data_IF_810860339022
#
_entry.id   IF_810860339022
#
_cell.length_a   1.000
_cell.length_b   1.000
_cell.length_c   1.000
_cell.angle_alpha   90.00
_cell.angle_beta   90.00
_cell.angle_gamma   90.00
#
_symmetry.space_group_name_H-M   'P 1'
#
loop_
_entity.id
_entity.type
_entity.pdbx_description
1 polymer ?
#
# COMPACT_ATOMS: atom_id res chain seq x y z
N UNK A 1 -13.52 -5.65 14.78
CA UNK A 1 -13.32 -5.05 13.12
C UNK A 1 -14.54 -4.91 12.49
N UNK A 2 -15.90 -5.50 12.83
CA UNK A 2 -16.77 -4.90 11.55
C UNK A 2 -16.89 -3.96 11.24
N UNK A 3 -16.95 -3.01 12.31
CA UNK A 3 -17.52 -1.55 12.00
C UNK A 3 -16.59 -1.08 11.15
N UNK A 4 -15.11 -1.48 10.70
CA UNK A 4 -14.05 -0.89 10.43
C UNK A 4 -13.08 0.24 11.46
N UNK A 5 -13.49 -0.67 13.02
CA UNK A 5 -12.72 -0.12 13.91
C UNK A 5 -11.69 -1.25 14.06
N UNK A 6 -10.63 -1.63 13.76
CA UNK A 6 -10.02 -2.54 13.78
C UNK A 6 -8.64 -2.45 14.24
N UNK A 7 -8.66 -2.40 15.47
CA UNK A 7 -7.36 -2.47 16.41
C UNK A 7 -5.63 -2.99 16.07
N UNK A 8 -6.15 -3.86 15.05
CA UNK A 8 -4.82 -4.43 14.05
C UNK A 8 -3.82 -5.13 15.40
N UNK A 9 -4.86 -6.00 15.95
CA UNK A 9 -3.64 -7.20 16.95
C UNK A 9 -2.89 -7.73 15.94
N UNK A 10 -3.49 -8.34 15.08
CA UNK A 10 -2.62 -9.27 14.43
C UNK A 10 -1.43 -8.74 13.79
N UNK A 11 -1.04 -7.28 13.64
CA UNK A 11 -0.03 -6.26 13.68
C UNK A 11 1.07 -5.78 14.80
N UNK A 12 0.66 -6.93 15.91
CA UNK A 12 1.49 -6.29 17.05
C UNK A 12 2.34 -7.54 17.26
N UNK A 13 3.54 -7.00 18.35
CA UNK A 13 4.49 -8.24 18.34
C UNK A 13 4.09 -8.74 19.76
N UNK A 14 4.40 -10.48 19.58
CA UNK A 14 3.99 -11.06 20.88
C UNK A 14 5.17 -12.13 21.03
N UNK A 15 5.17 -12.66 22.08
CA UNK A 15 6.22 -13.77 22.38
C UNK A 15 5.12 -14.87 22.79
N UNK A 16 5.43 -15.72 22.08
CA UNK A 16 4.62 -17.23 22.09
C UNK A 16 5.75 -18.27 23.36
N UNK A 17 4.39 -18.29 24.14
CA UNK A 17 4.73 -19.46 25.20
C UNK A 17 3.97 -20.59 24.85
N UNK A 18 4.90 -21.91 25.17
CA UNK A 18 4.31 -23.38 25.29
C UNK A 18 4.27 -24.13 26.45
N UNK A 19 3.03 -24.63 26.98
CA UNK A 19 3.35 -25.18 28.02
C UNK A 19 4.21 -24.43 29.41
N UNK A 20 3.83 -23.07 29.77
CA UNK A 20 4.45 -22.01 30.16
C UNK A 20 6.37 -21.65 29.83
N UNK A 21 6.76 -22.49 28.87
CA UNK A 21 7.64 -21.82 28.59
C UNK A 21 8.15 -21.02 27.64
N UNK A 22 9.00 -19.82 27.41
CA UNK A 22 9.13 -19.03 26.47
C UNK A 22 9.48 -19.95 25.14
N UNK A 23 8.61 -20.16 23.80
CA UNK A 23 8.86 -20.62 22.69
C UNK A 23 9.54 -20.17 21.71
N UNK A 24 8.89 -18.57 21.66
CA UNK A 24 9.58 -17.76 20.76
C UNK A 24 10.24 -16.59 21.12
N UNK A 25 11.48 -15.84 20.57
CA UNK A 25 11.54 -14.59 20.58
C UNK A 25 10.41 -13.51 20.70
N UNK A 26 10.36 -12.38 20.75
CA UNK A 26 9.24 -11.27 20.48
C UNK A 26 9.13 -10.62 19.41
N UNK A 27 8.23 -10.88 18.28
CA UNK A 27 8.38 -10.74 16.86
C UNK A 27 6.31 -9.96 16.56
N UNK A 28 6.15 -10.43 15.20
CA UNK A 28 5.08 -9.91 14.65
C UNK A 28 4.55 -11.42 13.86
N UNK A 29 4.35 -12.67 15.07
CA UNK A 29 3.50 -13.72 14.78
C UNK A 29 2.15 -13.85 14.31
N UNK A 30 1.50 -13.08 13.84
CA UNK A 30 0.39 -13.04 13.61
C UNK A 30 0.43 -12.24 12.28
N UNK A 31 1.44 -11.78 11.91
CA UNK A 31 1.42 -10.80 10.80
C UNK A 31 1.36 -11.13 9.23
N UNK A 32 0.40 -11.83 8.95
CA UNK A 32 0.58 -12.73 7.40
C UNK A 32 0.95 -11.30 6.30
N UNK A 33 1.40 -12.32 5.26
CA UNK A 33 1.91 -11.53 4.13
C UNK A 33 0.71 -11.49 3.59
N UNK A 34 0.33 -10.85 2.63
CA UNK A 34 -0.38 -10.87 1.47
C UNK A 34 -0.38 -11.79 0.14
N UNK A 35 -1.38 -12.27 0.16
CA UNK A 35 -1.58 -13.12 -1.24
C UNK A 35 -1.32 -12.37 -2.38
N UNK A 36 -0.18 -13.38 -3.28
CA UNK A 36 -0.89 -12.49 -4.64
C UNK A 36 -0.04 -14.10 -5.49
N UNK A 37 -1.60 -14.77 -6.27
CA UNK A 37 -1.56 -15.61 -7.07
C UNK A 37 -1.45 -14.80 -8.24
N UNK A 38 -0.70 -14.15 -9.16
CA UNK A 38 -0.88 -13.23 -10.28
C UNK A 38 0.07 -13.83 -10.82
N UNK A 39 0.79 -14.71 -10.89
CA UNK A 39 2.04 -15.30 -11.43
C UNK A 39 1.47 -17.13 -11.59
N UNK A 40 0.33 -17.70 -11.46
CA UNK A 40 -0.47 -18.63 -11.22
C UNK A 40 -1.86 -18.32 -11.68
N UNK A 41 -2.28 -17.28 -12.45
CA UNK A 41 -3.80 -17.01 -12.51
C UNK A 41 -3.95 -17.74 -13.68
N UNK A 42 -3.55 -18.15 -14.57
CA UNK A 42 -3.57 -18.95 -15.48
C UNK A 42 -4.07 -20.58 -15.20
N UNK A 43 -3.00 -21.24 -14.15
CA UNK A 43 -3.84 -22.30 -13.56
C UNK A 43 -4.70 -22.50 -12.98
N UNK A 44 -5.12 -21.31 -11.83
CA UNK A 44 -6.35 -21.18 -11.32
C UNK A 44 -7.52 -20.87 -12.30
N UNK A 45 -7.34 -20.18 -13.45
CA UNK A 45 -8.51 -20.31 -14.38
C UNK A 45 -8.42 -21.80 -15.16
N UNK A 46 -7.49 -22.82 -15.02
CA UNK A 46 -7.85 -24.02 -16.09
C UNK A 46 -8.81 -24.98 -14.95
N UNK A 47 -8.45 -24.24 -13.96
CA UNK A 47 -9.40 -25.53 -13.08
C UNK A 47 -10.99 -25.26 -13.02
N UNK A 48 -11.61 -23.73 -13.43
CA UNK A 48 -13.03 -23.28 -14.09
C UNK A 48 -13.54 -22.27 -13.03
N UNK A 49 -12.33 -21.66 -12.32
CA UNK A 49 -13.30 -20.74 -10.86
C UNK A 49 -14.00 -19.52 -11.93
N UNK A 50 -15.19 -18.96 -11.85
CA UNK A 50 -15.65 -18.34 -12.02
C UNK A 50 -15.29 -16.97 -11.76
N UNK A 51 -15.02 -16.32 -10.46
CA UNK A 51 -14.37 -15.60 -9.87
C UNK A 51 -13.61 -15.11 -9.05
N UNK A 52 -12.53 -13.97 -9.05
CA UNK A 52 -11.49 -13.79 -8.08
C UNK A 52 -11.91 -12.70 -7.08
N UNK A 53 -11.49 -12.73 -5.90
CA UNK A 53 -11.89 -11.69 -5.09
C UNK A 53 -10.72 -10.71 -4.86
N UNK A 54 -10.60 -9.62 -5.45
CA UNK A 54 -9.45 -8.74 -4.69
C UNK A 54 -9.76 -8.18 -3.44
N UNK A 55 -8.95 -8.49 -2.46
CA UNK A 55 -9.00 -7.53 -1.62
C UNK A 55 -8.21 -5.83 -1.31
N UNK A 56 -8.80 -4.87 -1.17
CA UNK A 56 -8.10 -3.32 -1.28
C UNK A 56 -9.07 -2.64 -0.07
N UNK A 57 -10.00 -3.55 1.19
CA UNK A 57 -10.61 -2.38 1.75
C UNK A 57 -9.68 -1.53 3.26
N UNK A 58 -8.34 -1.84 3.26
CA UNK A 58 -7.39 -0.85 4.01
C UNK A 58 -6.44 -0.42 2.89
N UNK A 59 -6.59 -0.29 1.59
CA UNK A 59 -5.56 -0.13 0.82
C UNK A 59 -6.45 1.37 -0.24
N UNK A 60 -5.34 2.01 -0.53
CA UNK A 60 -5.46 3.52 -1.24
C UNK A 60 -6.06 2.87 -2.48
N UNK A 61 -7.19 4.10 -3.31
CA UNK A 61 -7.73 3.62 -4.70
C UNK A 61 -7.15 3.11 -5.78
N UNK A 62 -5.61 3.57 -5.52
CA UNK A 62 -4.50 3.35 -6.57
C UNK A 62 -4.09 1.79 -6.50
N UNK A 63 -3.45 1.24 -5.14
CA UNK A 63 -3.76 0.04 -5.49
C UNK A 63 -4.86 -1.21 -6.17
N UNK A 64 -6.22 -0.96 -5.41
CA UNK A 64 -6.92 -1.47 -6.16
C UNK A 64 -7.16 -1.25 -7.76
N UNK A 65 -6.97 0.27 -8.23
CA UNK A 65 -7.02 0.17 -9.98
C UNK A 65 -6.02 -0.60 -10.40
N UNK A 66 -4.48 -0.39 -9.80
CA UNK A 66 -3.02 -1.21 -10.28
C UNK A 66 -3.71 -2.59 -10.45
N UNK A 67 -3.85 -3.53 -9.26
CA UNK A 67 -3.84 -4.70 -8.86
C UNK A 67 -5.37 -5.21 -10.55
N UNK A 68 -6.26 -4.66 -9.61
CA UNK A 68 -7.49 -4.49 -10.92
C UNK A 68 -7.27 -4.99 -12.71
N UNK A 69 -6.69 -3.78 -12.56
CA UNK A 69 -6.16 -3.55 -14.00
C UNK A 69 -5.76 -5.13 -14.37
N UNK A 70 -4.38 -5.08 -13.72
CA UNK A 70 -3.25 -5.96 -13.83
C UNK A 70 -4.02 -7.63 -13.60
N UNK A 71 -4.86 -7.58 -12.99
CA UNK A 71 -5.55 -9.12 -12.77
C UNK A 71 -6.25 -9.36 -14.55
N UNK A 72 -6.90 -7.97 -14.58
CA UNK A 72 -7.68 -8.11 -15.68
C UNK A 72 -7.15 -8.33 -17.21
N UNK A 73 -6.35 -7.45 -17.14
CA UNK A 73 -5.68 -7.86 -18.49
C UNK A 73 -4.82 -9.09 -18.77
N UNK A 74 -4.23 -9.69 -17.15
CA UNK A 74 -3.91 -11.07 -18.04
C UNK A 74 -4.86 -12.03 -17.65
N UNK A 75 -6.03 -11.82 -17.26
CA UNK A 75 -7.37 -12.98 -17.79
C UNK A 75 -8.19 -12.20 -19.49
N UNK A 76 -7.94 -11.57 -19.92
CA UNK A 76 -7.63 -11.23 -20.85
C UNK A 76 -7.01 -11.51 -21.93
N UNK A 77 -5.89 -11.48 -21.59
CA UNK A 77 -4.59 -12.52 -22.41
C UNK A 77 -4.50 -10.97 -23.40
N UNK A 78 -4.13 -10.33 -22.77
CA UNK A 78 -3.46 -8.91 -23.65
C UNK A 78 -2.10 -8.54 -23.68
N UNK A 79 -1.70 -8.43 -24.48
CA UNK A 79 -0.21 -7.93 -24.63
C UNK A 79 -0.11 -6.99 -24.45
N UNK A 80 0.64 -6.46 -23.08
CA UNK A 80 0.88 -5.14 -22.42
C UNK A 80 1.97 -5.41 -21.98
N UNK A 81 2.95 -4.35 -21.49
CA UNK A 81 3.75 -4.10 -20.34
C UNK A 81 3.16 -4.49 -18.53
N UNK A 82 3.68 -5.44 -17.84
CA UNK A 82 3.00 -5.94 -16.94
C UNK A 82 3.68 -4.48 -15.89
N UNK A 83 2.75 -4.09 -14.96
CA UNK A 83 2.98 -3.48 -13.82
C UNK A 83 3.64 -4.43 -12.83
N UNK A 84 4.68 -4.43 -11.98
CA UNK A 84 5.19 -5.11 -10.84
C UNK A 84 4.23 -4.38 -9.99
N UNK A 85 3.85 -6.18 -9.31
CA UNK A 85 2.86 -5.84 -8.02
C UNK A 85 4.17 -5.34 -6.93
N UNK A 86 4.96 -5.56 -7.00
CA UNK A 86 5.86 -4.99 -6.28
C UNK A 86 6.15 -3.43 -6.31
N UNK A 87 5.94 -2.82 -6.98
CA UNK A 87 6.09 -1.28 -7.47
C UNK A 87 4.79 -0.80 -6.39
N UNK A 88 4.53 -1.06 -5.75
CA UNK A 88 2.94 -0.44 -5.02
C UNK A 88 3.00 -1.04 -3.46
N UNK A 89 2.03 -0.07 -2.68
CA UNK A 89 2.21 -0.51 -1.50
C UNK A 89 1.92 -2.08 -0.84
N UNK A 90 2.36 -2.89 -0.84
CA UNK A 90 2.17 -4.43 -0.19
C UNK A 90 2.66 -4.75 0.95
N UNK A 91 2.53 -5.91 1.53
CA UNK A 91 3.56 -6.62 2.58
C UNK A 91 4.03 -7.52 1.47
N UNK A 92 5.46 -8.40 2.55
CA UNK A 92 5.48 -9.32 1.46
C UNK A 92 4.54 -10.59 1.07
N UNK A 93 4.75 -11.20 0.07
CA UNK A 93 3.76 -11.64 -0.69
C UNK A 93 4.27 -13.24 -0.76
N UNK A 94 2.77 -14.20 -0.15
CA UNK A 94 2.65 -15.65 -0.49
C UNK A 94 1.78 -16.18 -1.52
N UNK A 95 2.11 -16.95 -2.21
CA UNK A 95 0.90 -17.83 -2.40
C UNK A 95 -0.11 -18.73 -1.46
N UNK A 96 -0.13 -18.36 -0.13
CA UNK A 96 -0.67 -19.15 0.80
C UNK A 96 -0.60 -20.54 0.71
N UNK A 97 -2.16 -21.42 0.63
CA UNK A 97 -1.56 -22.84 0.71
C UNK A 97 -1.94 -23.13 -0.44
N UNK A 98 -2.35 -22.46 -1.52
CA UNK A 98 -3.03 -22.65 -2.69
C UNK A 98 -2.23 -23.74 -3.51
N UNK A 99 -0.59 -23.49 -3.86
CA UNK A 99 0.49 -23.72 -4.08
C UNK A 99 1.22 -24.78 -3.41
N UNK A 100 0.83 -25.23 -1.81
CA UNK A 100 1.79 -26.44 -1.50
C UNK A 100 3.15 -25.33 -0.49
N UNK A 101 2.89 -23.92 -0.63
CA UNK A 101 4.07 -23.27 0.71
C UNK A 101 4.23 -23.94 1.75
N UNK A 102 5.06 -24.05 2.62
CA UNK A 102 5.23 -23.98 3.91
C UNK A 102 4.42 -23.44 4.25
N UNK A 103 4.25 -23.47 5.90
CA UNK A 103 2.85 -22.55 6.39
C UNK A 103 3.65 -21.87 7.32
N UNK A 104 5.41 -22.17 7.62
CA UNK A 104 6.61 -20.79 8.09
C UNK A 104 6.43 -19.63 7.28
N UNK A 105 5.84 -19.97 5.98
CA UNK A 105 6.00 -18.73 4.71
C UNK A 105 5.09 -17.87 4.90
N UNK A 106 4.11 -18.07 5.42
CA UNK A 106 2.98 -17.22 5.64
C UNK A 106 2.87 -16.42 6.23
N UNK A 107 3.80 -16.09 7.02
CA UNK A 107 3.89 -14.86 8.34
C UNK A 107 5.42 -14.07 7.73
N UNK A 108 5.27 -12.57 8.62
CA UNK A 108 6.67 -12.40 8.11
C UNK A 108 6.66 -11.90 9.83
N UNK A 109 7.77 -12.59 10.56
CA UNK A 109 7.53 -12.62 11.91
C UNK A 109 8.46 -11.52 11.94
N UNK A 110 9.38 -10.59 11.57
CA UNK A 110 10.36 -9.66 11.14
C UNK A 110 9.75 -8.44 11.23
N UNK A 111 8.38 -7.95 10.26
CA UNK A 111 8.23 -6.71 9.99
C UNK A 111 6.58 -6.64 10.15
N UNK A 112 6.19 -5.73 10.62
CA UNK A 112 4.64 -5.20 10.71
C UNK A 112 3.67 -5.17 9.64
N UNK A 113 4.28 -4.60 8.50
CA UNK A 113 3.67 -4.08 7.37
C UNK A 113 4.63 -3.70 5.96
N UNK A 114 4.37 -3.07 5.22
CA UNK A 114 5.42 -3.40 3.67
C UNK A 114 6.05 -2.47 3.92
N UNK A 115 7.66 -2.31 3.48
CA UNK A 115 8.33 -1.34 3.47
C UNK A 115 8.51 -0.57 2.17
N UNK A 116 8.44 -0.92 1.48
CA UNK A 116 8.18 -0.53 0.09
C UNK A 116 9.72 -1.30 -0.97
N UNK A 117 9.72 -0.73 -1.88
CA UNK A 117 11.52 -1.63 -2.69
C UNK A 117 12.82 -0.65 -2.38
N UNK A 118 13.18 -1.14 -1.66
CA UNK A 118 14.66 -1.15 -1.42
C UNK A 118 15.52 -0.40 -2.60
N UNK A 119 15.29 1.06 -2.72
CA UNK A 119 15.97 1.91 -3.80
C UNK A 119 17.69 1.99 -3.57
N UNK A 120 17.95 2.54 -2.36
CA UNK A 120 19.00 2.92 -1.78
C UNK A 120 19.26 3.21 -0.57
N UNK A 121 20.63 4.12 -0.34
CA UNK A 121 20.54 4.57 0.75
C UNK A 121 21.51 6.11 0.82
N UNK A 122 21.35 6.65 2.47
CA UNK A 122 21.78 7.81 2.26
C UNK A 122 22.96 7.93 2.55
N UNK A 123 24.06 8.61 1.78
CA UNK A 123 25.27 8.59 2.32
C UNK A 123 26.13 9.91 2.61
N UNK A 124 25.24 10.90 3.24
CA UNK A 124 25.49 12.02 4.08
C UNK A 124 24.82 13.76 2.90
N UNK A 125 25.60 14.79 3.75
CA UNK A 125 24.90 15.96 2.77
C UNK A 125 26.57 16.60 1.98
N UNK A 126 25.72 16.95 0.79
CA UNK A 126 26.77 17.56 0.35
C UNK A 126 27.10 19.26 1.12
N UNK A 127 27.88 19.80 0.92
CA UNK A 127 28.58 21.43 0.82
C UNK A 127 27.30 22.61 0.62
N UNK A 128 26.41 22.27 -0.32
CA UNK A 128 24.95 22.84 0.00
C UNK A 128 24.04 22.37 1.27
N UNK A 129 24.32 21.45 1.42
CA UNK A 129 23.02 20.94 2.64
C UNK A 129 22.19 20.20 2.02
N UNK A 130 22.40 19.57 1.01
CA UNK A 130 21.37 18.96 0.00
C UNK A 130 21.73 17.20 0.75
N UNK A 131 21.12 16.35 0.95
CA UNK A 131 21.11 14.53 1.25
C UNK A 131 21.78 14.05 -0.16
N UNK A 132 22.86 13.38 -0.30
CA UNK A 132 23.38 12.43 -0.64
C UNK A 132 23.19 11.17 -0.65
N UNK A 133 22.30 10.66 -1.66
CA UNK A 133 22.33 9.50 -1.96
C UNK A 133 22.99 8.52 -2.81
N UNK A 134 22.72 7.49 -2.35
CA UNK A 134 23.25 6.09 -3.82
C UNK A 134 21.82 5.39 -3.82
N UNK A 135 21.00 5.77 -5.13
CA UNK A 135 19.78 4.83 -5.70
C UNK A 135 20.51 3.93 -6.53
N UNK A 136 20.20 2.52 -6.74
CA UNK A 136 20.24 1.45 -7.19
C UNK A 136 19.28 1.29 -8.10
N UNK A 137 17.63 1.72 -8.20
CA UNK A 137 16.80 1.40 -8.84
C UNK A 137 16.24 2.74 -9.20
N UNK A 138 16.09 3.17 -10.59
CA UNK A 138 15.10 4.63 -10.84
C UNK A 138 14.31 5.13 -10.10
N UNK A 139 14.46 6.16 -9.59
CA UNK A 139 14.42 7.45 -9.16
C UNK A 139 12.95 8.66 -9.70
N UNK A 140 12.02 8.67 -9.54
CA UNK A 140 11.85 9.85 -10.43
C UNK A 140 11.17 11.05 -9.63
N UNK A 141 10.58 12.33 -10.13
CA UNK A 141 10.21 13.15 -9.74
C UNK A 141 9.16 12.50 -9.13
N UNK A 142 8.20 13.24 -7.85
CA UNK A 142 7.05 12.93 -7.56
C UNK A 142 6.99 11.72 -7.05
N UNK A 143 7.83 10.36 -7.15
CA UNK A 143 7.81 9.55 -5.66
C UNK A 143 7.49 9.66 -4.62
N UNK A 144 6.97 8.32 -4.14
CA UNK A 144 7.01 8.91 -2.52
C UNK A 144 7.53 7.85 -1.89
N UNK A 145 8.68 7.91 -1.43
CA UNK A 145 9.75 7.52 -0.76
C UNK A 145 9.47 7.80 1.02
N UNK A 146 10.36 6.29 1.33
CA UNK A 146 10.50 6.35 2.61
C UNK A 146 11.74 5.80 3.27
N UNK A 147 12.46 6.87 4.27
CA UNK A 147 13.61 6.56 5.25
C UNK A 147 13.64 5.85 6.11
N UNK A 148 14.15 4.58 6.52
CA UNK A 148 14.83 4.22 7.56
C UNK A 148 15.75 4.54 7.87
N UNK A 149 16.14 5.21 9.16
CA UNK A 149 17.02 5.54 10.06
C UNK A 149 17.37 4.79 11.68
N UNK A 150 18.28 4.14 11.91
CA UNK A 150 18.73 3.63 13.08
C UNK A 150 18.28 4.83 13.80
N UNK A 151 17.42 4.44 15.13
CA UNK A 151 16.80 4.73 16.51
C UNK A 151 15.96 6.24 15.80
N UNK A 152 15.38 6.24 14.79
CA UNK A 152 14.83 7.18 14.23
C UNK A 152 13.49 6.48 13.84
N UNK A 153 12.14 7.39 13.79
CA UNK A 153 10.71 7.09 13.66
C UNK A 153 10.85 7.44 11.56
N UNK A 154 10.38 6.41 10.94
CA UNK A 154 10.38 6.28 10.03
C UNK A 154 9.79 7.94 8.87
N UNK A 155 10.65 8.17 7.96
CA UNK A 155 10.33 9.65 7.72
C UNK A 155 9.81 9.25 6.15
N UNK A 156 8.46 9.64 5.95
CA UNK A 156 8.00 9.77 4.43
C UNK A 156 8.17 10.76 3.97
N UNK A 157 8.39 11.30 2.67
CA UNK A 157 7.87 12.32 1.70
C UNK A 157 7.94 12.12 0.14
N UNK A 158 7.42 13.25 -0.57
CA UNK A 158 7.29 12.54 -2.24
C UNK A 158 8.44 13.71 -2.35
N UNK A 159 8.73 13.02 -3.62
CA UNK A 159 10.42 14.42 -4.30
C UNK A 159 9.66 14.87 -5.01
N UNK A 160 9.98 16.11 -4.82
CA UNK A 160 9.26 17.48 -5.50
C UNK A 160 10.73 17.78 -6.38
N UNK A 161 11.81 17.62 -5.81
CA UNK A 161 13.02 18.11 -6.58
C UNK A 161 14.37 17.08 -6.25
N UNK A 162 14.68 16.71 -7.47
CA UNK A 162 16.10 15.92 -7.69
C UNK A 162 17.17 16.23 -8.31
N UNK A 163 17.96 16.39 -7.92
CA UNK A 163 19.37 16.35 -8.46
C UNK A 163 20.48 15.92 -8.77
N UNK A 164 21.52 15.83 -10.14
CA UNK A 164 22.59 15.19 -10.11
C UNK A 164 23.44 15.90 -9.57
N UNK A 165 24.51 14.84 -9.27
CA UNK A 165 26.41 15.23 -8.46
C UNK A 165 26.26 16.50 -8.99
N UNK A 166 25.76 17.35 -10.34
CA UNK A 166 26.38 18.85 -10.61
C UNK A 166 25.64 19.78 -9.92
N UNK A 167 24.29 19.36 -9.61
CA UNK A 167 23.64 20.14 -9.13
C UNK A 167 22.49 20.53 -9.89
N UNK A 168 22.40 19.82 -10.62
CA UNK A 168 21.59 20.17 -12.26
C UNK A 168 20.01 19.62 -11.61
N UNK A 169 19.05 20.52 -12.03
CA UNK A 169 18.00 19.77 -11.58
C UNK A 169 17.42 18.86 -12.64
N UNK A 170 16.58 17.25 -12.22
CA UNK A 170 16.40 15.88 -13.04
C UNK A 170 15.26 15.94 -12.95
N UNK A 171 14.27 14.87 -14.01
CA UNK A 171 13.46 14.42 -13.52
C UNK A 171 13.32 13.24 -13.19
N UNK A 172 14.57 12.18 -13.45
CA UNK A 172 14.73 11.17 -13.00
C UNK A 172 16.18 10.64 -13.21
N UNK A 173 16.63 9.66 -11.74
CA UNK A 173 17.79 9.09 -12.40
C UNK A 173 18.47 7.88 -11.29
N UNK A 174 19.34 7.56 -11.08
CA UNK A 174 20.31 6.47 -10.72
C UNK A 174 21.29 6.94 -10.33
N UNK A 175 21.89 5.89 -9.51
CA UNK A 175 23.50 6.29 -8.79
C UNK A 175 23.85 7.34 -7.65
N UNK A 176 24.25 8.42 -7.52
CA UNK A 176 24.91 8.66 -6.81
C UNK A 176 23.75 10.46 -7.22
N UNK A 177 22.90 10.59 -6.47
CA UNK A 177 22.18 11.94 -6.45
C UNK A 177 22.33 12.86 -5.33
N UNK A 178 21.06 14.15 -5.87
CA UNK A 178 20.79 14.42 -4.88
C UNK A 178 19.74 15.48 -4.25
N UNK A 179 19.03 15.23 -2.89
CA UNK A 179 17.37 15.22 -2.63
C UNK A 179 17.75 16.66 -1.74
N UNK A 180 16.69 17.38 -1.68
CA UNK A 180 16.31 17.90 -1.08
C UNK A 180 15.26 17.33 -0.17
N UNK A 181 15.88 17.05 1.39
CA UNK A 181 15.05 16.54 2.89
C UNK A 181 15.52 17.78 3.58
N UNK A 182 13.77 17.62 4.33
CA UNK A 182 14.15 18.75 5.42
C UNK A 182 14.59 18.68 6.92
N UNK A 183 14.63 16.83 6.77
CA UNK A 183 14.77 16.47 8.16
C UNK A 183 16.63 15.42 8.30
N UNK A 184 17.52 16.30 8.93
CA UNK A 184 18.85 15.80 8.96
C UNK A 184 18.99 14.19 9.29
N UNK A 185 19.39 13.49 7.96
CA UNK A 185 20.08 12.03 8.48
C UNK A 185 21.33 12.06 8.31
N UNK A 186 21.97 10.99 9.11
CA UNK A 186 23.89 10.88 8.70
C UNK A 186 23.60 9.64 7.77
N UNK A 187 22.51 8.74 8.10
CA UNK A 187 22.89 7.37 7.39
C UNK A 187 21.06 6.67 7.15
N UNK A 188 20.76 5.89 6.18
CA UNK A 188 19.56 5.12 6.03
C UNK A 188 19.09 4.90 4.93
N UNK A 189 18.41 3.47 5.20
CA UNK A 189 17.99 2.93 3.89
C UNK A 189 16.61 3.73 3.08
N UNK A 190 16.18 3.83 1.81
CA UNK A 190 15.86 4.59 1.30
C UNK A 190 14.92 3.68 0.29
N UNK A 191 13.38 3.79 0.67
CA UNK A 191 12.47 2.23 0.43
C UNK A 191 11.34 3.62 -0.57
N UNK A 192 10.87 2.77 -1.93
CA UNK A 192 10.13 3.30 -2.73
C UNK A 192 9.03 3.01 -2.45
N UNK A 193 8.05 4.00 -2.30
CA UNK A 193 6.63 3.55 -1.72
C UNK A 193 5.81 3.31 -3.20
N UNK A 194 5.55 4.30 -4.02
CA UNK A 194 4.81 4.71 -4.76
C UNK A 194 5.82 4.84 -5.72
N UNK A 195 5.35 4.46 -7.49
CA UNK A 195 6.15 5.15 -8.19
C UNK A 195 5.20 5.50 -9.46
N UNK A 196 6.10 7.15 -9.15
CA UNK A 196 5.37 8.12 -10.07
C UNK A 196 5.11 7.71 -11.73
N UNK A 197 6.21 6.94 -12.38
CA UNK A 197 5.69 6.63 -13.55
C UNK A 197 4.79 5.57 -13.88
N UNK A 198 3.83 4.79 -13.04
CA UNK A 198 2.86 3.81 -13.05
C UNK A 198 1.92 5.22 -13.09
N UNK A 199 1.05 5.12 -14.17
CA UNK A 199 -0.26 5.91 -14.38
C UNK A 199 -1.64 5.37 -13.61
N UNK A 200 -1.29 6.02 -12.55
CA UNK A 200 -2.60 5.77 -11.07
C UNK A 200 -3.59 7.12 -11.56
N UNK A 201 -3.80 8.11 -12.59
CA UNK A 201 -5.22 8.71 -12.66
C UNK A 201 -6.35 7.74 -12.85
N UNK A 202 -6.83 8.23 -11.53
CA UNK A 202 -8.46 7.90 -11.15
C UNK A 202 -8.95 8.85 -11.85
N UNK A 203 -9.99 7.98 -13.46
CA UNK A 203 -10.85 9.08 -13.50
C UNK A 203 -12.23 8.90 -12.80
N UNK A 204 -12.48 10.16 -12.55
CA UNK A 204 -13.42 10.32 -11.77
C UNK A 204 -14.77 11.26 -12.71
N UNK A 205 -14.52 10.55 -13.53
CA UNK A 205 -15.99 11.13 -14.44
C UNK A 205 -17.23 9.94 -14.23
N UNK A 206 -16.75 8.85 -14.07
CA UNK A 206 -17.53 7.93 -13.70
C UNK A 206 -18.63 7.99 -12.42
N UNK A 207 -17.95 8.84 -11.21
CA UNK A 207 -18.81 8.80 -10.15
C UNK A 207 -19.96 9.94 -10.62
N UNK A 208 -21.28 9.36 -10.56
CA UNK A 208 -22.35 9.98 -10.79
C UNK A 208 -22.92 10.68 -9.21
N UNK A 209 -22.97 12.10 -9.30
CA UNK A 209 -23.68 13.24 -8.32
C UNK A 209 -25.03 12.27 -7.34
N UNK A 210 -24.73 11.96 -6.06
CA UNK A 210 -26.18 11.49 -5.53
C UNK A 210 -26.87 12.80 -4.70
N UNK A 211 -27.68 13.35 -4.57
CA UNK A 211 -28.26 13.88 -3.85
C UNK A 211 -28.76 13.37 -2.69
N UNK A 212 -28.56 13.18 -1.59
CA UNK A 212 -29.08 13.23 -0.17
C UNK A 212 -29.89 14.10 0.71
N UNK A 213 -31.16 14.10 0.24
CA UNK A 213 -31.92 14.71 1.69
C UNK A 213 -32.08 14.02 2.65
N UNK A 214 -31.86 14.92 4.19
CA UNK A 214 -31.67 13.99 5.43
C UNK A 214 -32.61 15.49 6.27
N UNK A 215 -32.91 14.15 6.83
CA UNK A 215 -34.75 14.75 7.51
C UNK A 215 -34.81 14.27 8.98
N UNK A 216 -34.45 15.19 9.72
CA UNK A 216 -34.44 15.12 11.16
C UNK A 216 -34.98 16.12 11.93
N UNK A 217 -35.59 16.21 13.23
CA UNK A 217 -35.93 16.78 14.23
C UNK A 217 -35.70 16.14 15.64
N UNK A 218 -35.20 17.10 16.42
CA UNK A 218 -35.24 17.01 17.99
C UNK A 218 -35.69 15.94 18.39
N UNK A 219 -35.00 14.67 18.92
CA UNK A 219 -36.24 13.86 19.37
C UNK A 219 -36.69 12.51 18.44
N UNK A 220 -36.15 12.99 17.44
CA UNK A 220 -36.99 11.83 16.44
C UNK A 220 -35.55 10.92 15.42
N UNK A 221 -35.81 10.43 14.54
CA UNK A 221 -34.87 9.27 14.14
C UNK A 221 -34.19 10.07 12.82
N UNK A 222 -33.30 10.05 12.36
CA UNK A 222 -32.20 10.73 11.26
C UNK A 222 -33.25 9.91 9.83
N UNK A 223 -33.57 10.42 9.21
CA UNK A 223 -34.21 9.53 7.64
C UNK A 223 -33.37 10.19 6.47
N UNK A 224 -32.68 9.20 5.88
CA UNK A 224 -31.86 10.27 4.70
C UNK A 224 -32.44 9.30 3.51
N UNK A 225 -32.79 10.21 2.32
CA UNK A 225 -33.36 9.78 1.16
C UNK A 225 -32.83 10.21 0.23
N UNK A 226 -32.25 9.28 -0.68
CA UNK A 226 -31.72 9.39 -2.28
C UNK A 226 -32.44 8.84 -3.24
N UNK A 227 -32.72 9.50 -4.51
CA UNK A 227 -33.36 8.74 -5.89
C UNK A 227 -32.11 8.61 -7.01
N UNK A 228 -31.86 7.13 -6.61
CA UNK A 228 -31.08 7.09 -8.24
C UNK A 228 -31.57 6.37 -9.47
N UNK A 229 -31.47 6.75 -10.41
CA UNK A 229 -32.56 6.29 -11.37
C UNK A 229 -33.91 6.55 -10.95
N UNK A 230 -34.33 5.72 -11.12
CA UNK A 230 -36.18 5.72 -10.70
C UNK A 230 -36.85 5.02 -9.34
N UNK A 231 -35.48 4.48 -8.82
CA UNK A 231 -35.59 3.98 -7.60
C UNK A 231 -35.43 4.78 -6.48
N UNK A 232 -36.33 5.03 -5.59
CA UNK A 232 -36.11 5.38 -4.23
C UNK A 232 -35.38 4.71 -3.04
N UNK A 233 -34.42 5.42 -2.61
CA UNK A 233 -33.41 4.44 -0.91
C UNK A 233 -33.63 5.22 0.08
N UNK A 234 -34.29 4.83 0.66
CA UNK A 234 -34.00 5.41 2.58
C UNK A 234 -33.66 4.39 3.30
N UNK A 235 -32.82 5.47 4.24
CA UNK A 235 -32.33 4.82 5.48
C UNK A 235 -32.40 5.76 6.62
N UNK A 236 -32.41 4.85 8.01
CA UNK A 236 -33.60 5.49 9.14
C UNK A 236 -32.43 5.54 10.50
N UNK A 237 -31.99 6.06 11.15
CA UNK A 237 -30.90 6.15 12.35
C UNK A 237 -31.62 4.96 13.12
N UNK A 238 -31.07 4.35 13.66
CA UNK A 238 -30.93 3.30 15.17
C UNK A 238 -31.47 3.94 16.23
N UNK A 239 -31.19 5.30 16.35
CA UNK A 239 -31.30 5.97 17.74
C UNK A 239 -31.62 7.61 17.09
N UNK A 240 -32.61 8.45 18.19
CA UNK A 240 -32.87 9.34 17.88
C UNK A 240 -32.07 10.63 18.07
N UNK A 241 -31.75 11.33 16.87
CA UNK A 241 -31.26 12.67 16.43
C UNK A 241 -31.15 13.99 17.90
N UNK A 242 -30.10 13.97 18.15
CA UNK A 242 -29.93 15.05 19.37
C UNK A 242 -29.30 16.12 18.91
#
# INVERSE_FOLDING_TARGET
>A
GNRGRCSQNCRREYTIHKDGAKFSEKGFHLSMKDLNTSSNLIDLLSIGIDSLKLEGRMKNPEYVKIVTSEYRKKIDNKDYKPVSLESIFHRAYTKGFIFGEDRANIVDITKKSNEGDLIGSILGKDKNGLTLVNIKKKLNLKDRIRIVSENESDYYFTIDKLYNQKGQEIESGEGKLLLKIFKNFKSGDIYKMIDSSIDITIDNSYKKPIVIEAIGSEGSLLTLLTKIDDRVFKGVSSDSFQ
#
